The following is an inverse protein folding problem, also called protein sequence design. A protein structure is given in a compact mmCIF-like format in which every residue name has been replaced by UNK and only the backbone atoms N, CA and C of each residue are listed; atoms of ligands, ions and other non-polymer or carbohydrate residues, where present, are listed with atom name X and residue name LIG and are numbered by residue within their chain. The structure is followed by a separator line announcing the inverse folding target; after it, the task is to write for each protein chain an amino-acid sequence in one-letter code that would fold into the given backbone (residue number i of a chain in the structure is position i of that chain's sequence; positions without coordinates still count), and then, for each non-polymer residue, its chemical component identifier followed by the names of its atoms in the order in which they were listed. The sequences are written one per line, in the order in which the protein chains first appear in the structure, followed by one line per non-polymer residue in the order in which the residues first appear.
data_IF_781061523081
#
_entry.id   IF_781061523081
#
_cell.length_a   1.000
_cell.length_b   1.000
_cell.length_c   1.000
_cell.angle_alpha   90.00
_cell.angle_beta   90.00
_cell.angle_gamma   90.00
#
_symmetry.space_group_name_H-M   'P 1'
#
loop_
_entity.id
_entity.type
_entity.pdbx_description
1 polymer ?
#
# COMPACT_ATOMS: atom_id res chain seq x y z
N UNK A 1 -6.59 -15.46 17.64
CA UNK A 1 -5.58 -14.27 17.76
C UNK A 1 -4.50 -14.15 15.98
N UNK A 2 -4.68 -15.12 15.81
CA UNK A 2 -3.94 -14.57 14.18
C UNK A 2 -4.39 -14.06 13.37
N UNK A 3 -6.03 -13.93 12.92
CA UNK A 3 -6.07 -12.94 12.07
C UNK A 3 -6.22 -11.69 12.41
N UNK A 4 -6.34 -11.46 13.49
CA UNK A 4 -5.90 -10.43 14.18
C UNK A 4 -4.55 -9.53 13.61
N UNK A 5 -3.31 -10.61 13.97
CA UNK A 5 -1.94 -9.79 13.53
C UNK A 5 -1.54 -10.11 12.40
N UNK A 6 -2.26 -10.89 11.43
CA UNK A 6 -1.84 -10.99 10.18
C UNK A 6 -3.36 -9.47 9.59
N UNK A 7 -3.94 -9.37 10.25
CA UNK A 7 -4.93 -7.93 9.52
C UNK A 7 -4.34 -6.53 10.03
N UNK A 8 -3.39 -6.79 11.06
CA UNK A 8 -2.65 -5.32 11.60
C UNK A 8 -1.56 -5.01 10.67
N UNK A 9 -0.44 -6.38 10.33
CA UNK A 9 0.66 -6.13 9.14
C UNK A 9 0.12 -5.77 7.99
N UNK A 10 -0.95 -6.15 7.37
CA UNK A 10 -1.88 -5.83 6.15
C UNK A 10 -1.93 -3.94 6.33
N UNK A 11 -2.86 -3.90 7.07
CA UNK A 11 -3.15 -2.77 7.52
C UNK A 11 -1.73 -1.47 7.35
N UNK A 12 -0.34 -2.13 8.26
CA UNK A 12 0.53 -1.84 8.61
C UNK A 12 1.42 -1.29 7.06
N UNK A 13 1.89 -2.37 6.37
CA UNK A 13 2.16 -2.71 4.69
C UNK A 13 1.44 -2.23 3.83
N UNK A 14 -0.16 -1.56 3.98
CA UNK A 14 -1.01 -1.06 3.10
C UNK A 14 -1.05 0.42 3.64
N UNK A 15 -0.58 1.14 4.29
CA UNK A 15 -0.22 2.54 5.00
C UNK A 15 1.10 2.67 4.37
N UNK A 16 2.18 2.26 4.50
CA UNK A 16 3.50 2.30 4.57
C UNK A 16 3.56 2.25 2.38
N UNK A 17 2.99 1.33 1.85
CA UNK A 17 2.67 1.32 0.46
C UNK A 17 2.02 2.49 0.08
N UNK A 18 0.89 2.84 0.41
CA UNK A 18 0.50 4.51 0.30
C UNK A 18 1.09 5.95 0.71
N UNK A 19 2.08 5.42 1.56
CA UNK A 19 2.84 7.00 1.84
C UNK A 19 3.92 6.70 0.60
N UNK A 20 4.83 5.63 0.00
CA UNK A 20 5.56 5.71 -0.99
C UNK A 20 4.42 6.14 -2.19
N UNK A 21 3.58 5.77 -2.30
CA UNK A 21 3.01 6.41 -3.42
C UNK A 21 2.53 7.38 -3.85
N UNK A 22 2.20 8.26 -2.25
CA UNK A 22 2.12 9.70 -2.22
C UNK A 22 3.59 10.52 -2.72
N UNK A 23 4.57 9.79 -1.67
CA UNK A 23 5.78 10.41 -2.27
C UNK A 23 6.59 10.41 -3.60
N UNK A 24 6.07 9.27 -4.00
CA UNK A 24 6.31 9.43 -5.74
C UNK A 24 5.13 10.08 -6.32
N UNK A 25 4.42 10.34 -5.88
CA UNK A 25 3.29 11.40 -7.19
C UNK A 25 3.60 12.86 -6.75
N UNK A 26 4.28 13.20 -6.36
CA UNK A 26 5.00 14.70 -5.81
C UNK A 26 5.85 14.96 -7.30
N UNK A 27 6.62 13.86 -7.42
CA UNK A 27 8.01 13.88 -8.08
C UNK A 27 7.39 14.81 -9.32
N UNK A 28 8.40 15.75 -9.58
CA UNK A 28 8.72 16.06 -10.89
C UNK A 28 9.11 15.23 -12.41
N UNK A 29 8.50 14.51 -12.53
CA UNK A 29 8.74 13.93 -13.81
C UNK A 29 8.90 14.40 -15.31
N UNK A 30 9.24 14.32 -15.73
CA UNK A 30 9.59 14.85 -17.41
C UNK A 30 8.91 13.77 -18.24
N UNK A 31 8.99 14.62 -19.34
CA UNK A 31 7.58 14.84 -20.50
C UNK A 31 7.65 12.95 -20.83
N UNK A 32 8.31 11.66 -20.77
CA UNK A 32 8.40 10.57 -21.20
C UNK A 32 7.82 9.85 -19.51
N UNK A 33 7.64 10.59 -18.48
CA UNK A 33 6.89 10.03 -17.45
C UNK A 33 7.98 9.43 -16.25
N UNK A 34 9.16 9.74 -16.44
CA UNK A 34 10.44 9.41 -15.69
C UNK A 34 10.99 10.59 -14.80
N UNK A 35 11.53 10.02 -13.98
CA UNK A 35 12.24 10.92 -12.54
C UNK A 35 13.68 9.89 -12.00
N UNK A 36 14.48 10.73 -12.43
CA UNK A 36 15.97 9.99 -11.89
C UNK A 36 16.50 10.42 -10.61
N UNK A 37 16.75 10.28 -9.60
CA UNK A 37 17.43 10.56 -8.35
C UNK A 37 18.70 10.46 -8.52
N UNK A 38 19.58 10.48 -9.41
CA UNK A 38 21.07 10.21 -9.26
C UNK A 38 21.14 8.72 -9.15
N UNK A 39 20.69 7.68 -8.56
CA UNK A 39 20.66 6.61 -8.05
C UNK A 39 20.06 5.59 -8.68
N UNK A 40 18.29 5.68 -9.22
CA UNK A 40 17.38 4.97 -9.61
C UNK A 40 16.14 6.35 -10.28
N UNK A 41 16.17 5.01 -11.35
CA UNK A 41 14.99 5.65 -12.58
C UNK A 41 13.69 5.37 -11.74
N UNK A 42 12.81 6.59 -11.75
CA UNK A 42 11.63 5.96 -11.28
C UNK A 42 10.31 6.08 -12.32
N UNK A 43 9.41 5.56 -12.38
CA UNK A 43 8.22 5.81 -13.97
C UNK A 43 6.96 6.00 -12.91
N UNK A 44 6.07 7.07 -13.44
CA UNK A 44 5.25 7.98 -13.42
C UNK A 44 4.19 6.58 -13.14
N UNK A 45 4.43 5.68 -13.91
CA UNK A 45 3.29 4.32 -14.00
C UNK A 45 3.63 3.58 -12.24
N UNK A 46 4.93 3.54 -11.86
CA UNK A 46 4.84 2.88 -10.45
C UNK A 46 4.06 3.44 -9.71
N UNK A 47 3.55 4.78 -9.35
CA UNK A 47 2.99 5.30 -8.78
C UNK A 47 1.50 4.59 -8.66
N UNK A 48 1.05 4.12 -9.23
CA UNK A 48 -0.64 3.13 -9.74
C UNK A 48 -0.08 1.53 -9.32
N UNK A 49 0.64 1.59 -9.12
CA UNK A 49 1.30 -0.28 -8.73
C UNK A 49 1.24 0.01 -7.31
N UNK A 50 2.00 0.87 -6.73
CA UNK A 50 2.24 1.21 -5.16
C UNK A 50 0.41 1.48 -4.87
N UNK A 51 0.03 2.37 -5.41
CA UNK A 51 -1.56 2.68 -5.34
C UNK A 51 -2.36 1.23 -4.93
N UNK A 52 -2.47 0.78 -6.02
CA UNK A 52 -3.00 -0.62 -6.44
C UNK A 52 -2.63 -1.72 -4.91
N UNK A 53 -1.61 -1.78 -4.95
CA UNK A 53 -1.14 -2.80 -4.04
C UNK A 53 -0.78 -2.67 -3.04
N UNK A 54 -1.37 -0.71 -1.94
CA UNK A 54 -1.83 0.02 -0.78
C UNK A 54 -3.21 -0.75 -0.62
N UNK A 55 -3.62 -0.40 -1.54
CA UNK A 55 -5.11 -0.86 -1.59
C UNK A 55 -5.98 -2.10 -1.12
N UNK A 56 -4.98 -2.83 -2.45
CA UNK A 56 -5.05 -4.27 -2.09
C UNK A 56 -4.99 -4.77 -0.61
N UNK A 57 -3.73 -4.47 -0.18
CA UNK A 57 -3.38 -4.57 1.76
C UNK A 57 -4.30 -4.29 2.14
N UNK A 58 -4.86 -2.59 2.19
CA UNK A 58 -5.84 -2.53 3.23
C UNK A 58 -7.27 -3.35 3.15
N UNK A 59 -7.71 -3.80 2.20
CA UNK A 59 -9.21 -4.05 1.83
C UNK A 59 -8.65 -5.64 2.67
N UNK A 60 -7.55 -6.53 2.02
CA UNK A 60 -7.11 -8.18 3.10
C UNK A 60 -7.53 -7.50 4.46
N UNK A 61 -6.52 -6.19 5.00
CA UNK A 61 -6.41 -5.81 6.30
C UNK A 61 -8.07 -6.18 6.98
N UNK A 62 -8.84 -5.75 6.39
CA UNK A 62 -10.31 -5.13 6.94
C UNK A 62 -11.03 -6.48 6.87
N UNK A 63 -10.74 -7.34 5.72
CA UNK A 63 -11.73 -8.36 5.31
C UNK A 63 -11.31 -9.40 6.84
N UNK A 64 -9.89 -9.55 6.93
CA UNK A 64 -9.44 -9.88 7.87
C UNK A 64 -10.16 -9.34 9.44
N UNK A 65 -9.85 -8.45 9.73
CA UNK A 65 -10.52 -7.69 10.88
C UNK A 65 -11.70 -8.24 11.03
N UNK A 66 -12.59 -8.03 9.91
CA UNK A 66 -14.17 -8.41 9.89
C UNK A 66 -14.20 -9.60 9.96
N UNK A 67 -13.49 -10.79 9.72
CA UNK A 67 -13.83 -11.66 10.11
C UNK A 67 -13.07 -12.38 11.39
N UNK A 68 -12.78 -11.85 11.86
CA UNK A 68 -11.37 -11.88 13.22
C UNK A 68 -13.19 -11.06 14.62
N UNK A 69 -13.65 -10.44 13.92
CA UNK A 69 -14.80 -9.81 14.90
C UNK A 69 -16.17 -10.89 14.71
N UNK A 70 -15.93 -11.43 13.77
CA UNK A 70 -17.48 -12.56 13.33
C UNK A 70 -17.38 -13.71 14.20
N UNK A 71 -15.98 -14.17 14.30
CA UNK A 71 -15.67 -15.10 14.97
C UNK A 71 -15.53 -15.16 16.14
N UNK A 72 -15.12 -14.22 17.23
CA UNK A 72 -15.25 -14.17 18.68
C UNK A 72 -16.71 -14.17 19.01
N UNK A 73 -16.78 -15.67 20.08
CA UNK A 73 -17.85 -15.66 20.64
C UNK A 73 -17.93 -14.39 21.47
N UNK A 74 -19.51 -14.27 21.89
CA UNK A 74 -19.11 -13.60 22.60
C UNK A 74 -19.03 -13.47 24.34
#
# INVERSE_FOLDING_TARGET
MVCAGLSALCGALGCALAVVAWQRAGLAYNEEGHYFDGLVNYHQQSVLGYALAALAALLLAFALAWMARRVRPR
#
